data_IF_519840834918
#
_entry.id   IF_519840834918
#
_cell.length_a   1.000
_cell.length_b   1.000
_cell.length_c   1.000
_cell.angle_alpha   90.00
_cell.angle_beta   90.00
_cell.angle_gamma   90.00
#
_symmetry.space_group_name_H-M   'P 1'
#
loop_
_entity.id
_entity.type
_entity.pdbx_description
1 polymer ?
#
# COMPACT_ATOMS: atom_id res chain seq x y z
N UNK A 1 -15.91 -10.20 17.31
CA UNK A 1 -16.19 -9.21 18.87
C UNK A 1 -15.71 -7.79 18.50
N UNK A 2 -16.36 -6.90 18.22
CA UNK A 2 -15.75 -5.60 17.81
C UNK A 2 -16.53 -3.92 18.70
N UNK A 3 -16.85 -4.72 20.04
CA UNK A 3 -16.75 -3.80 21.12
C UNK A 3 -15.72 -3.77 22.17
N UNK A 4 -15.13 -2.32 22.31
CA UNK A 4 -13.85 -2.56 23.36
C UNK A 4 -14.57 -2.95 25.07
N UNK A 5 -15.72 -2.58 25.39
CA UNK A 5 -16.47 -2.74 26.50
C UNK A 5 -16.52 -4.67 26.65
N UNK A 6 -16.95 -4.99 26.04
CA UNK A 6 -17.09 -6.90 25.90
C UNK A 6 -15.65 -7.04 25.95
N UNK A 7 -14.73 -6.48 25.52
CA UNK A 7 -13.20 -7.27 25.02
C UNK A 7 -12.96 -7.35 27.04
N UNK A 8 -12.60 -5.80 27.64
CA UNK A 8 -12.69 -5.36 28.87
C UNK A 8 -13.10 -6.93 29.84
N UNK A 9 -14.68 -6.69 29.76
CA UNK A 9 -15.50 -7.56 30.34
C UNK A 9 -14.80 -9.34 30.14
N UNK A 10 -14.87 -9.71 28.86
CA UNK A 10 -13.92 -10.93 28.65
C UNK A 10 -12.77 -11.08 29.29
N UNK A 11 -12.18 -9.97 29.49
CA UNK A 11 -10.74 -10.12 30.42
C UNK A 11 -11.03 -9.88 31.50
N UNK A 12 -11.87 -9.51 32.20
CA UNK A 12 -12.27 -9.52 33.94
C UNK A 12 -12.73 -10.66 34.12
N UNK A 13 -13.43 -11.10 32.78
CA UNK A 13 -13.66 -13.02 33.61
C UNK A 13 -12.57 -13.91 33.81
N UNK A 14 -11.50 -13.93 33.29
CA UNK A 14 -10.43 -14.46 33.44
C UNK A 14 -10.61 -15.54 32.28
N UNK A 15 -11.80 -15.75 31.74
CA UNK A 15 -11.71 -17.12 30.54
C UNK A 15 -10.73 -17.20 29.88
N UNK A 16 -10.14 -15.91 29.36
CA UNK A 16 -9.00 -16.00 28.25
C UNK A 16 -7.72 -16.45 29.03
N UNK A 17 -7.43 -16.58 30.46
CA UNK A 17 -6.31 -16.90 31.16
C UNK A 17 -5.40 -18.31 30.57
N UNK A 18 -6.58 -19.23 30.63
CA UNK A 18 -6.52 -20.68 30.34
C UNK A 18 -6.15 -20.81 28.93
N UNK A 19 -5.96 -20.16 27.85
CA UNK A 19 -6.44 -20.43 26.42
C UNK A 19 -4.77 -20.72 26.08
N UNK A 20 -4.42 -21.39 25.18
CA UNK A 20 -2.81 -21.57 24.42
C UNK A 20 -3.05 -20.27 23.66
N UNK A 21 -3.70 -20.00 22.90
CA UNK A 21 -3.33 -18.93 22.37
C UNK A 21 -4.87 -17.92 21.89
N UNK A 22 -4.85 -16.47 21.35
CA UNK A 22 -6.08 -15.56 21.14
C UNK A 22 -6.02 -15.27 19.11
N UNK A 23 -7.25 -15.76 18.59
CA UNK A 23 -7.20 -14.99 17.26
C UNK A 23 -7.46 -13.90 17.59
N UNK A 24 -7.27 -13.04 17.03
CA UNK A 24 -7.78 -11.40 17.25
C UNK A 24 -7.78 -10.82 18.32
N UNK A 25 -8.75 -9.34 18.75
CA UNK A 25 -10.21 -9.06 17.59
C UNK A 25 -9.38 -8.52 16.53
N UNK A 26 -10.31 -8.42 15.30
CA UNK A 26 -9.93 -8.09 14.32
C UNK A 26 -9.71 -6.42 14.24
N UNK A 27 -10.24 -5.73 14.67
CA UNK A 27 -10.50 -3.96 15.26
C UNK A 27 -8.77 -3.98 15.76
N UNK A 28 -8.12 -3.07 14.98
CA UNK A 28 -6.39 -2.72 15.90
C UNK A 28 -6.74 -2.72 16.99
N UNK A 29 -7.09 -1.01 17.59
CA UNK A 29 -7.62 -0.69 19.09
C UNK A 29 -7.85 -1.93 20.00
N UNK A 30 -8.79 -2.46 19.38
CA UNK A 30 -9.10 -3.44 20.30
C UNK A 30 -8.10 -4.82 20.44
N UNK A 31 -7.08 -5.03 19.71
CA UNK A 31 -6.14 -5.56 19.57
C UNK A 31 -5.17 -5.26 20.47
N UNK A 32 -4.23 -3.88 20.24
CA UNK A 32 -3.38 -3.63 20.95
C UNK A 32 -3.95 -2.97 22.37
N UNK A 33 -5.45 -3.10 23.08
CA UNK A 33 -5.72 -3.04 24.51
C UNK A 33 -5.46 -4.53 24.82
N UNK A 34 -6.28 -5.65 24.00
CA UNK A 34 -5.66 -6.81 24.73
C UNK A 34 -4.44 -7.32 24.63
N UNK A 35 -3.75 -7.16 23.71
CA UNK A 35 -2.24 -7.02 23.40
C UNK A 35 -1.12 -6.74 24.56
N UNK A 36 -1.94 -5.89 25.31
CA UNK A 36 -1.08 -4.80 26.19
C UNK A 36 -1.29 -5.00 27.62
N UNK A 37 -2.48 -6.19 27.83
CA UNK A 37 -3.12 -7.10 29.13
C UNK A 37 -1.81 -7.26 29.74
N UNK A 38 -1.15 -7.72 30.69
CA UNK A 38 -0.37 -8.04 31.63
C UNK A 38 -1.18 -9.09 31.92
N UNK A 39 -2.53 -9.67 32.47
CA UNK A 39 -2.85 -10.65 32.53
C UNK A 39 -2.41 -12.01 31.60
N UNK A 40 -2.36 -11.41 30.59
CA UNK A 40 -2.40 -12.24 28.89
C UNK A 40 -1.23 -12.43 28.45
N UNK A 41 -0.10 -11.96 29.10
CA UNK A 41 1.40 -11.88 28.68
C UNK A 41 2.43 -13.44 28.41
N UNK A 42 1.61 -14.60 28.64
CA UNK A 42 1.95 -15.99 28.50
C UNK A 42 1.39 -16.43 27.45
N UNK A 43 0.23 -16.05 27.11
CA UNK A 43 -0.82 -16.23 26.24
C UNK A 43 -0.34 -15.58 24.46
N UNK A 44 -0.23 -16.39 23.68
CA UNK A 44 0.14 -16.43 22.27
C UNK A 44 -1.44 -15.07 21.50
N UNK A 45 -1.06 -14.10 21.35
CA UNK A 45 -2.19 -13.63 20.61
C UNK A 45 -2.04 -12.86 19.05
N UNK A 46 -2.23 -13.34 18.55
CA UNK A 46 -2.59 -13.42 16.59
C UNK A 46 -3.41 -12.27 15.93
N UNK A 47 -2.67 -11.12 15.40
CA UNK A 47 -3.55 -9.99 14.92
C UNK A 47 -3.82 -10.68 13.41
N UNK A 48 -5.07 -11.01 13.25
CA UNK A 48 -5.34 -11.62 12.12
C UNK A 48 -6.08 -10.04 10.62
N UNK A 49 -5.88 -10.36 9.73
CA UNK A 49 -6.03 -9.46 8.58
C UNK A 49 -5.95 -8.32 8.27
N UNK A 50 -5.00 -7.74 9.70
CA UNK A 50 -4.99 -6.11 8.99
C UNK A 50 -3.17 -6.04 9.11
N UNK A 51 -3.10 -5.02 8.06
CA UNK A 51 -1.75 -4.95 7.89
C UNK A 51 -1.01 -3.25 8.49
N UNK A 52 -2.31 -2.60 9.36
CA UNK A 52 -1.58 -1.55 10.56
C UNK A 52 -0.69 -2.29 11.11
N UNK A 53 0.49 -1.42 11.32
CA UNK A 53 1.54 -1.78 12.47
C UNK A 53 0.63 -2.44 13.23
N UNK A 54 1.45 -3.22 14.76
CA UNK A 54 0.68 -3.83 16.08
C UNK A 54 1.73 -3.55 16.72
N UNK A 55 1.57 -3.62 18.57
CA UNK A 55 3.13 -3.07 19.21
C UNK A 55 3.28 -4.46 19.18
N UNK A 56 4.73 -4.99 18.39
CA UNK A 56 5.19 -5.87 18.88
C UNK A 56 5.94 -6.59 20.12
N UNK A 57 5.37 -7.86 20.51
CA UNK A 57 5.52 -8.25 21.94
C UNK A 57 6.20 -9.70 21.40
N UNK A 58 6.52 -9.93 22.58
CA UNK A 58 7.00 -11.56 22.44
C UNK A 58 6.46 -12.69 22.13
N UNK A 59 5.10 -12.25 22.99
CA UNK A 59 3.76 -13.33 22.36
C UNK A 59 2.92 -12.47 21.44
N UNK A 60 3.23 -12.16 20.84
CA UNK A 60 2.35 -11.21 19.61
C UNK A 60 2.64 -11.62 17.98
N UNK A 61 1.68 -12.06 16.95
CA UNK A 61 2.65 -12.47 15.98
C UNK A 61 1.08 -11.41 15.07
N UNK A 62 1.54 -10.79 13.96
CA UNK A 62 1.02 -10.14 12.88
C UNK A 62 0.83 -11.26 11.61
N UNK A 63 -0.40 -11.46 11.67
CA UNK A 63 -0.70 -12.53 10.25
C UNK A 63 -0.71 -12.05 8.82
N UNK A 64 -0.54 -11.01 8.44
CA UNK A 64 -0.61 -10.37 7.33
C UNK A 64 0.74 -9.17 7.38
N UNK A 65 1.49 -9.31 6.24
CA UNK A 65 2.36 -8.13 6.20
C UNK A 65 2.49 -6.43 6.55
N UNK A 66 2.44 -5.69 7.13
CA UNK A 66 2.48 -4.50 7.43
C UNK A 66 2.49 -3.61 5.82
N UNK A 67 1.86 -2.59 5.66
CA UNK A 67 1.68 -1.87 4.46
C UNK A 67 3.28 -1.27 4.30
N UNK A 68 3.27 -0.69 5.64
CA UNK A 68 4.94 -0.11 5.35
C UNK A 68 6.09 -0.86 5.13
N UNK A 69 6.42 -1.87 5.65
CA UNK A 69 7.08 -3.34 5.03
C UNK A 69 7.43 -3.42 3.43
N UNK A 70 6.01 -4.16 2.78
CA UNK A 70 5.88 -3.82 1.86
C UNK A 70 6.34 -2.47 0.77
N UNK A 71 5.65 -1.57 1.18
CA UNK A 71 5.96 -0.60 0.29
C UNK A 71 7.91 -0.21 0.56
N UNK A 72 8.49 -0.64 1.30
CA UNK A 72 9.72 -0.20 1.89
C UNK A 72 10.80 -1.22 1.14
N UNK A 73 10.33 -2.15 0.76
CA UNK A 73 10.83 -3.74 -0.25
C UNK A 73 10.63 -3.46 -1.55
N UNK A 74 9.34 -2.51 -2.23
CA UNK A 74 9.08 -1.76 -3.10
C UNK A 74 10.12 -1.03 -3.64
N UNK A 75 10.40 -0.30 -2.64
CA UNK A 75 10.53 0.94 -2.64
C UNK A 75 12.73 0.22 -3.08
N UNK A 76 13.15 -0.32 -2.27
CA UNK A 76 14.45 -1.21 -2.51
C UNK A 76 14.36 -1.65 -4.13
N UNK A 77 13.34 -2.19 -4.49
CA UNK A 77 12.81 -2.77 -5.67
C UNK A 77 13.07 -1.81 -6.45
N UNK A 78 12.31 -0.85 -6.84
CA UNK A 78 12.55 0.25 -7.84
C UNK A 78 13.52 1.14 -7.69
N UNK A 79 14.78 1.10 -6.69
CA UNK A 79 16.06 2.02 -6.25
C UNK A 79 17.23 0.97 -7.08
N UNK A 80 16.91 -0.51 -7.11
CA UNK A 80 18.23 -1.28 -8.17
C UNK A 80 17.20 -1.70 -9.30
N UNK A 81 16.22 -1.00 -9.48
CA UNK A 81 15.82 -1.41 -10.93
C UNK A 81 15.51 0.34 -12.22
N UNK A 82 15.43 0.96 -11.39
CA UNK A 82 15.49 2.15 -11.79
C UNK A 82 16.69 3.16 -11.95
N UNK A 83 16.93 3.93 -12.71
CA UNK A 83 18.11 4.57 -12.58
C UNK A 83 18.32 6.09 -13.64
N UNK A 84 19.07 7.09 -13.46
CA UNK A 84 18.77 8.21 -14.38
C UNK A 84 18.72 7.98 -15.69
N UNK A 85 18.90 6.93 -16.64
CA UNK A 85 18.63 6.53 -17.79
C UNK A 85 17.05 6.28 -18.03
N UNK A 86 16.56 6.38 -17.36
CA UNK A 86 14.87 5.73 -16.71
C UNK A 86 14.21 7.02 -16.82
N UNK A 87 13.16 7.28 -17.46
CA UNK A 87 12.18 8.48 -17.51
C UNK A 87 10.99 7.83 -16.96
N UNK A 88 11.38 8.55 -15.06
CA UNK A 88 10.03 8.32 -14.57
C UNK A 88 9.05 9.69 -14.00
N UNK A 89 8.13 8.97 -14.41
CA UNK A 89 6.63 9.56 -13.81
C UNK A 89 5.75 9.14 -12.60
N UNK A 90 5.57 9.81 -11.72
CA UNK A 90 4.76 9.80 -10.15
C UNK A 90 3.54 10.19 -10.04
N UNK A 91 2.59 9.57 -10.30
CA UNK A 91 1.01 9.48 -10.63
C UNK A 91 0.77 9.43 -8.66
N UNK A 92 0.29 10.54 -8.13
CA UNK A 92 -0.39 10.14 -6.71
C UNK A 92 -1.91 10.94 -6.46
N UNK A 93 -2.69 10.50 -5.77
CA UNK A 93 -3.64 11.18 -5.67
C UNK A 93 -3.50 12.59 -5.07
N UNK A 94 -4.60 13.33 -4.12
CA UNK A 94 -4.27 13.99 -2.61
C UNK A 94 -3.48 13.32 -1.22
N UNK A 95 -4.69 11.92 -1.06
CA UNK A 95 -3.90 11.62 -0.17
C UNK A 95 -3.15 10.90 0.02
N UNK A 96 -2.25 10.63 -0.87
CA UNK A 96 -0.44 9.85 -1.16
C UNK A 96 0.40 10.80 -1.18
N UNK A 97 0.36 12.22 -0.83
CA UNK A 97 0.97 13.54 -1.11
C UNK A 97 2.76 12.86 -0.65
N UNK A 98 2.22 11.82 0.36
CA UNK A 98 3.42 11.96 1.80
C UNK A 98 4.26 10.93 0.75
N UNK A 99 3.79 10.09 0.06
CA UNK A 99 4.09 8.94 -0.61
C UNK A 99 4.45 9.44 -1.68
N UNK A 100 3.73 10.22 -2.38
CA UNK A 100 4.33 11.31 -3.82
C UNK A 100 5.99 12.14 -3.02
N UNK A 101 5.99 12.10 -2.07
CA UNK A 101 7.10 12.95 -1.70
C UNK A 101 8.21 12.54 -1.43
N UNK A 102 8.35 11.36 -0.80
CA UNK A 102 8.99 10.12 -0.49
C UNK A 102 9.50 9.29 -1.85
N UNK A 103 8.81 9.18 -2.62
CA UNK A 103 9.17 8.88 -4.13
C UNK A 103 10.26 10.10 -4.26
N UNK A 104 9.44 10.77 -4.47
CA UNK A 104 10.66 12.15 -5.42
C UNK A 104 11.93 12.12 -4.44
N UNK A 105 11.79 11.93 -3.29
CA UNK A 105 13.10 12.49 -2.60
C UNK A 105 14.16 11.21 -3.45
N UNK A 106 12.94 9.93 -3.27
CA UNK A 106 14.54 8.64 -3.93
C UNK A 106 14.62 9.11 -5.98
N UNK A 107 14.18 9.61 -6.28
CA UNK A 107 13.80 9.75 -8.10
C UNK A 107 13.86 11.08 -7.84
N UNK A 108 14.95 11.84 -7.57
CA UNK A 108 14.70 13.45 -7.91
C UNK A 108 14.41 14.04 -9.36
N UNK A 109 15.22 13.09 -10.10
CA UNK A 109 14.76 13.64 -11.35
C UNK A 109 13.66 13.72 -12.56
N UNK A 110 12.31 12.46 -11.61
CA UNK A 110 11.68 11.86 -11.55
C UNK A 110 10.17 13.39 -11.60
N UNK A 111 9.38 12.97 -12.43
CA UNK A 111 8.45 14.00 -13.04
C UNK A 111 6.73 13.85 -12.13
N UNK A 112 6.47 14.81 -11.95
CA UNK A 112 4.80 14.41 -10.75
C UNK A 112 3.84 14.84 -11.94
N UNK A 113 2.77 13.91 -12.22
CA UNK A 113 1.65 13.73 -12.95
C UNK A 113 0.54 14.27 -11.86
N UNK A 114 0.16 15.11 -11.57
CA UNK A 114 -1.29 15.17 -10.58
C UNK A 114 -2.60 14.90 -11.19
N UNK A 115 -3.14 13.94 -10.73
CA UNK A 115 -4.68 13.57 -11.73
C UNK A 115 -5.60 14.95 -11.47
N UNK A 116 -6.51 15.03 -12.45
CA UNK A 116 -7.70 16.18 -12.50
C UNK A 116 -8.84 15.49 -11.88
N UNK A 117 -9.15 16.28 -10.94
CA UNK A 117 -10.44 15.97 -9.51
C UNK A 117 -9.64 14.79 -8.62
N UNK A 118 -8.53 14.45 -8.60
CA UNK A 118 -8.16 13.37 -8.10
C UNK A 118 -8.56 11.67 -8.21
N UNK A 119 -9.37 12.06 -9.64
CA UNK A 119 -9.76 10.51 -10.16
C UNK A 119 -9.45 10.23 -11.73
N UNK A 120 -9.05 11.63 -12.33
CA UNK A 120 -8.85 11.32 -13.71
C UNK A 120 -7.69 12.08 -14.42
N UNK A 121 -6.74 11.31 -14.92
CA UNK A 121 -6.15 11.76 -15.65
C UNK A 121 -5.76 12.15 -17.41
N UNK A 122 -5.51 13.21 -17.97
CA UNK A 122 -5.90 13.93 -19.11
C UNK A 122 -5.33 13.40 -20.24
N UNK A 123 -6.05 12.89 -20.99
CA UNK A 123 -4.68 12.12 -21.96
C UNK A 123 -3.46 13.26 -22.96
N UNK A 124 -3.97 13.88 -22.89
CA UNK A 124 -3.14 15.23 -23.61
C UNK A 124 -1.84 15.12 -22.91
N UNK A 125 -1.91 15.10 -21.57
CA UNK A 125 -1.23 15.25 -20.85
C UNK A 125 -0.18 14.18 -20.79
N UNK A 126 -0.86 12.85 -20.62
CA UNK A 126 0.26 11.50 -20.87
C UNK A 126 1.28 11.74 -22.22
N UNK A 127 0.43 12.30 -23.26
CA UNK A 127 1.53 12.39 -24.61
C UNK A 127 2.37 12.88 -24.16
N UNK A 128 1.79 13.66 -23.68
CA UNK A 128 3.04 15.35 -23.64
C UNK A 128 4.13 14.87 -22.79
N UNK A 129 4.19 14.28 -21.38
CA UNK A 129 4.94 13.64 -20.54
C UNK A 129 5.66 12.75 -20.85
N UNK A 130 5.89 11.72 -22.01
CA UNK A 130 6.36 10.14 -22.28
C UNK A 130 7.44 10.80 -23.75
N UNK A 131 8.28 10.00 -23.15
CA UNK A 131 9.53 10.12 -24.27
C UNK A 131 9.37 9.03 -25.09
N UNK A 132 9.82 9.40 -26.42
CA UNK A 132 10.39 8.20 -27.11
C UNK A 132 11.42 7.85 -27.30
N UNK A 133 11.78 6.15 -27.72
CA UNK A 133 12.79 6.26 -27.55
C UNK A 133 13.76 5.81 -26.17
N UNK A 134 13.31 6.03 -24.89
CA UNK A 134 13.31 6.12 -23.74
C UNK A 134 12.19 4.88 -22.95
N UNK A 135 12.38 4.24 -22.07
CA UNK A 135 11.61 3.59 -21.53
C UNK A 135 11.18 4.55 -20.05
N UNK A 136 9.31 4.44 -20.08
CA UNK A 136 9.19 5.16 -19.40
C UNK A 136 8.66 4.47 -17.94
N UNK A 137 8.62 4.57 -17.26
CA UNK A 137 8.54 4.18 -15.79
C UNK A 137 7.82 4.82 -14.95
N UNK A 138 6.11 4.54 -15.27
CA UNK A 138 5.02 5.68 -14.09
C UNK A 138 4.85 4.46 -12.88
N UNK A 139 5.29 5.97 -11.91
CA UNK A 139 4.97 4.84 -10.31
C UNK A 139 3.37 5.49 -10.26
N UNK A 140 2.75 4.22 -9.81
CA UNK A 140 1.10 4.41 -9.66
C UNK A 140 0.69 4.48 -8.16
N UNK A 141 0.12 5.84 -7.27
CA UNK A 141 0.17 5.65 -6.20
C UNK A 141 -0.86 6.07 -5.80
N UNK A 142 -2.00 4.98 -5.69
CA UNK A 142 -3.51 5.59 -5.62
C UNK A 142 -3.93 3.81 -5.00
N UNK A 143 -5.39 4.20 -4.05
CA UNK A 143 -6.69 3.58 -3.73
C UNK A 143 -7.63 3.78 -4.72
N UNK A 144 -7.99 4.76 -5.29
CA UNK A 144 -9.02 5.10 -5.72
C UNK A 144 -9.05 4.19 -7.37
N UNK A 145 -9.78 3.59 -7.49
CA UNK A 145 -10.43 2.63 -8.77
C UNK A 145 -10.71 3.40 -10.23
N UNK A 146 -11.02 4.73 -9.98
CA UNK A 146 -11.00 5.46 -11.34
C UNK A 146 -9.83 5.90 -11.78
N UNK A 147 -9.09 6.62 -10.57
CA UNK A 147 -8.00 6.56 -11.06
C UNK A 147 -6.77 5.60 -11.32
N UNK A 148 -7.10 4.49 -10.99
CA UNK A 148 -6.15 3.41 -11.26
C UNK A 148 -6.82 2.84 -12.68
N UNK A 149 -7.81 2.58 -12.88
CA UNK A 149 -8.62 2.58 -14.17
C UNK A 149 -8.29 3.77 -15.45
N UNK A 150 -8.64 4.53 -15.21
CA UNK A 150 -7.87 5.95 -16.08
C UNK A 150 -6.68 5.80 -16.08
N UNK A 151 -5.44 5.81 -15.13
CA UNK A 151 -4.01 5.43 -15.61
C UNK A 151 -3.44 4.45 -16.41
N UNK A 152 -3.78 3.36 -15.90
CA UNK A 152 -3.58 2.83 -16.65
C UNK A 152 -3.99 2.32 -17.85
N UNK A 153 -5.41 2.66 -18.44
CA UNK A 153 -6.08 2.93 -19.40
C UNK A 153 -4.58 3.78 -20.38
N UNK A 154 -4.59 5.01 -19.61
CA UNK A 154 -4.15 6.12 -20.77
C UNK A 154 -2.67 5.57 -21.16
N UNK A 155 -1.94 5.22 -19.47
CA UNK A 155 -0.38 4.72 -20.40
C UNK A 155 0.00 3.72 -21.06
N UNK A 156 -1.14 2.63 -20.87
CA UNK A 156 -1.41 1.59 -21.74
C UNK A 156 -1.32 1.98 -23.04
N UNK A 157 -2.18 3.03 -23.46
CA UNK A 157 -2.52 3.24 -24.76
C UNK A 157 -1.57 3.98 -25.49
N UNK A 158 -0.43 4.41 -24.68
CA UNK A 158 0.83 5.23 -25.17
C UNK A 158 2.13 3.67 -25.87
N UNK A 159 1.16 2.79 -25.36
CA UNK A 159 2.59 1.39 -25.27
C UNK A 159 3.15 1.55 -26.93
N UNK A 160 4.03 1.91 -27.53
CA UNK A 160 4.30 1.82 -29.28
C UNK A 160 5.72 0.75 -29.18
N UNK A 161 6.00 0.59 -30.68
CA UNK A 161 7.15 -0.02 -31.27
C UNK A 161 8.33 1.07 -30.54
N UNK A 162 7.73 1.98 -30.51
CA UNK A 162 8.75 3.61 -30.08
C UNK A 162 9.14 3.72 -28.76
N UNK A 163 7.90 3.59 -27.96
CA UNK A 163 7.37 4.22 -26.78
C UNK A 163 7.14 3.20 -26.00
N UNK A 164 8.23 2.63 -25.45
CA UNK A 164 7.87 1.60 -23.54
C UNK A 164 7.79 2.42 -22.61
N UNK A 165 6.36 1.74 -22.33
CA UNK A 165 6.06 2.22 -20.77
C UNK A 165 5.85 1.05 -19.80
N UNK A 166 5.66 0.83 -18.36
CA UNK A 166 5.69 0.10 -17.53
C UNK A 166 5.49 0.71 -16.68
N UNK A 167 4.08 0.11 -15.96
CA UNK A 167 3.53 0.82 -14.73
C UNK A 167 3.56 0.13 -13.23
N UNK A 168 4.49 0.81 -12.24
CA UNK A 168 4.57 0.08 -10.98
C UNK A 168 3.54 1.51 -9.75
N UNK A 169 3.68 0.00 -9.31
CA UNK A 169 2.57 0.62 -7.58
C UNK A 169 3.16 -0.34 -6.60
N UNK A 170 3.44 0.74 -5.60
CA UNK A 170 3.61 -0.17 -4.35
C UNK A 170 2.69 -0.54 -3.24
N UNK A 171 1.21 -0.21 -3.54
CA UNK A 171 0.05 -0.85 -3.33
C UNK A 171 0.10 -1.80 -3.53
N UNK A 172 -0.58 -2.96 -2.69
CA UNK A 172 -1.15 -4.82 -2.76
C UNK A 172 -2.48 -4.21 -2.50
N UNK A 173 -2.91 -4.43 -4.02
CA UNK A 173 -5.04 -4.15 -3.77
C UNK A 173 -5.11 -4.84 -4.83
N UNK A 174 -7.10 -5.17 -4.58
CA UNK A 174 -8.04 -5.95 -5.62
C UNK A 174 -7.83 -4.86 -7.32
N UNK A 175 -7.76 -4.11 -6.62
CA UNK A 175 -7.72 -3.02 -7.70
C UNK A 175 -7.03 -3.24 -8.99
N UNK A 176 -5.84 -3.63 -8.10
CA UNK A 176 -4.22 -3.50 -9.13
C UNK A 176 -4.62 -5.30 -10.11
N UNK A 177 -5.08 -6.14 -9.47
CA UNK A 177 -5.08 -7.88 -9.65
C UNK A 177 -6.24 -7.75 -10.68
N UNK A 178 -6.81 -6.93 -10.92
CA UNK A 178 -7.96 -7.05 -12.02
C UNK A 178 -7.79 -7.42 -13.31
N UNK A 179 -7.79 -8.35 -14.19
CA UNK A 179 -7.47 -9.00 -15.50
C UNK A 179 -7.87 -7.84 -16.54
N UNK A 180 -9.09 -7.11 -16.28
CA UNK A 180 -9.43 -6.41 -17.13
C UNK A 180 -8.02 -4.98 -17.43
N UNK A 181 -7.43 -4.48 -16.49
CA UNK A 181 -6.84 -3.79 -16.96
C UNK A 181 -5.63 -3.82 -17.11
N UNK A 182 -4.85 -5.48 -17.53
CA UNK A 182 -4.13 -5.52 -18.71
C UNK A 182 -4.30 -5.71 -20.08
N UNK A 183 -5.15 -5.51 -20.39
CA UNK A 183 -5.77 -5.22 -22.20
C UNK A 183 -5.80 -4.39 -22.94
#
# INVERSE_FOLDING_TARGET
QNNLTQIKQIIESKELESLDFILGPLIPSNFDYLSGNNSLKNILKISPLSTRPVEYRKNVIQSVTEESFFRNKMYEYLEKKLDTTHHIVIVADEKNRDIENELQSRFPWSIKLRPEKSDYIIPELVDSLLLDSIENKIILETQSFPLIASAISQFNSQNTENRNVQVYTTYRGNAYNNDNLSR
#
